data_IF_872881390841
#
_entry.id   IF_872881390841
#
_cell.length_a   1.000
_cell.length_b   1.000
_cell.length_c   1.000
_cell.angle_alpha   90.00
_cell.angle_beta   90.00
_cell.angle_gamma   90.00
#
_symmetry.space_group_name_H-M   'P 1'
#
loop_
_entity.id
_entity.type
_entity.pdbx_description
1 polymer ?
#
# COMPACT_ATOMS: atom_id res chain seq x y z
N UNK A 1 6.26 -0.80 10.61
CA UNK A 1 6.75 -2.27 11.34
C UNK A 1 6.18 -3.32 10.66
N UNK A 2 6.89 -4.08 10.51
CA UNK A 2 6.49 -5.91 9.49
C UNK A 2 5.45 -6.51 10.55
N UNK A 3 3.89 -6.50 10.75
CA UNK A 3 3.12 -7.20 11.57
C UNK A 3 3.77 -8.85 12.00
N UNK A 4 4.83 -9.55 11.29
CA UNK A 4 5.06 -10.54 11.72
C UNK A 4 6.65 -9.97 12.50
N UNK A 5 7.31 -9.31 12.43
CA UNK A 5 8.59 -8.79 13.08
C UNK A 5 8.51 -9.13 14.83
N UNK A 6 7.37 -9.22 15.26
CA UNK A 6 7.07 -9.98 16.52
C UNK A 6 7.85 -11.53 16.51
N UNK A 7 8.46 -11.94 17.80
CA UNK A 7 9.05 -13.19 17.85
C UNK A 7 8.43 -13.97 17.66
N UNK A 8 7.42 -14.39 16.87
CA UNK A 8 6.34 -15.02 16.49
C UNK A 8 6.92 -16.95 16.65
N UNK A 9 6.38 -17.50 17.11
CA UNK A 9 6.47 -19.27 17.80
C UNK A 9 6.65 -19.63 15.31
N UNK A 10 7.34 -20.06 15.39
CA UNK A 10 7.70 -20.68 13.78
C UNK A 10 6.76 -21.93 13.63
N UNK A 11 5.94 -22.13 12.76
CA UNK A 11 5.31 -23.89 12.73
C UNK A 11 5.84 -24.32 11.45
N UNK A 12 6.61 -25.82 11.82
CA UNK A 12 6.91 -26.52 10.89
C UNK A 12 5.45 -27.09 9.86
N UNK A 13 5.42 -26.60 8.19
CA UNK A 13 4.72 -27.23 7.75
C UNK A 13 5.14 -28.43 6.67
N UNK A 14 5.12 -29.20 6.72
CA UNK A 14 5.36 -30.38 5.21
C UNK A 14 4.43 -30.13 4.23
N UNK A 15 4.91 -29.88 3.03
CA UNK A 15 4.22 -29.73 1.81
C UNK A 15 5.24 -30.81 0.53
N UNK A 16 3.99 -30.97 -0.03
CA UNK A 16 4.49 -31.69 -1.60
C UNK A 16 4.72 -30.87 -2.65
N UNK A 17 5.70 -30.88 -3.17
CA UNK A 17 5.61 -29.68 -4.55
C UNK A 17 6.28 -30.08 -5.46
N UNK A 18 5.78 -29.89 -6.74
CA UNK A 18 6.19 -30.92 -8.05
C UNK A 18 7.76 -30.47 -8.52
N UNK A 19 8.27 -31.41 -9.14
CA UNK A 19 9.69 -31.17 -8.97
C UNK A 19 9.98 -29.88 -10.13
N UNK A 20 9.31 -29.97 -11.05
CA UNK A 20 9.66 -28.41 -11.92
C UNK A 20 9.68 -27.12 -11.21
N UNK A 21 8.26 -27.06 -10.35
CA UNK A 21 8.74 -26.06 -9.57
C UNK A 21 9.68 -26.08 -8.13
N UNK A 22 9.92 -26.91 -7.50
CA UNK A 22 11.08 -27.04 -6.96
C UNK A 22 12.46 -26.34 -7.51
N UNK A 23 12.67 -26.88 -8.62
CA UNK A 23 13.59 -26.94 -9.16
C UNK A 23 13.53 -24.51 -10.27
N UNK A 24 12.41 -24.72 -9.99
CA UNK A 24 12.40 -22.77 -10.34
C UNK A 24 12.30 -22.18 -9.28
N UNK A 25 11.83 -22.44 -8.08
CA UNK A 25 11.91 -22.13 -6.91
C UNK A 25 13.53 -22.15 -6.29
N UNK A 26 14.23 -22.79 -6.81
CA UNK A 26 15.88 -23.53 -6.40
C UNK A 26 17.02 -22.21 -7.37
N UNK A 27 16.27 -22.08 -8.39
CA UNK A 27 16.89 -20.98 -9.06
C UNK A 27 16.19 -19.31 -8.76
N UNK A 28 15.14 -19.35 -8.60
CA UNK A 28 14.77 -17.89 -8.39
C UNK A 28 15.62 -17.47 -6.65
N UNK A 29 15.61 -18.43 -5.59
CA UNK A 29 16.60 -18.54 -4.34
C UNK A 29 17.64 -18.29 -4.26
N UNK A 30 18.59 -19.00 -5.51
CA UNK A 30 19.93 -18.58 -5.99
C UNK A 30 20.09 -17.03 -6.31
N UNK A 31 19.12 -16.76 -6.97
CA UNK A 31 19.46 -15.61 -8.20
C UNK A 31 19.49 -14.66 -7.03
N UNK A 32 18.78 -14.68 -6.07
CA UNK A 32 18.28 -13.56 -4.60
C UNK A 32 19.23 -13.43 -3.85
N UNK A 33 20.24 -14.70 -3.83
CA UNK A 33 21.04 -15.05 -2.68
C UNK A 33 20.28 -15.08 -1.53
N UNK A 34 19.19 -15.62 -1.00
CA UNK A 34 18.41 -16.22 -0.26
C UNK A 34 18.23 -17.95 -0.21
N UNK A 35 17.77 -18.64 0.78
CA UNK A 35 17.41 -19.78 1.21
C UNK A 35 16.03 -20.25 0.24
N UNK A 36 15.83 -21.02 -0.35
CA UNK A 36 14.45 -21.69 -1.04
C UNK A 36 12.84 -21.35 0.15
N UNK A 37 13.81 -21.80 1.55
CA UNK A 37 12.63 -21.50 2.55
C UNK A 37 12.20 -20.39 2.71
N UNK A 38 13.44 -19.52 2.53
CA UNK A 38 13.30 -18.18 2.84
C UNK A 38 12.54 -17.15 1.74
N UNK A 39 12.28 -17.98 0.56
CA UNK A 39 11.22 -17.07 -0.69
C UNK A 39 9.94 -17.77 -0.11
N UNK A 40 9.87 -19.34 -0.09
CA UNK A 40 8.58 -19.35 0.05
C UNK A 40 7.88 -18.75 1.29
N UNK A 41 8.23 -18.58 2.21
CA UNK A 41 7.86 -17.76 3.30
C UNK A 41 7.99 -16.70 3.22
N UNK A 42 8.65 -15.99 2.27
CA UNK A 42 7.85 -14.51 2.00
C UNK A 42 6.98 -14.77 0.46
N UNK A 43 6.42 -15.57 -0.27
CA UNK A 43 5.63 -15.59 -1.41
C UNK A 43 4.23 -15.87 -0.46
N UNK A 44 4.44 -16.87 0.56
CA UNK A 44 3.01 -17.25 1.73
C UNK A 44 2.57 -15.75 2.60
N UNK A 45 4.37 -15.00 3.07
CA UNK A 45 3.11 -13.77 3.26
C UNK A 45 3.12 -12.77 2.61
N UNK A 46 3.36 -12.30 1.26
CA UNK A 46 2.64 -11.67 0.20
C UNK A 46 1.30 -12.47 -0.13
N UNK A 47 1.12 -13.35 -0.24
CA UNK A 47 -0.41 -13.69 -0.23
C UNK A 47 -1.25 -13.54 0.93
N UNK A 48 -0.72 -14.00 2.18
CA UNK A 48 -1.43 -13.32 3.36
C UNK A 48 -1.58 -11.98 3.31
N UNK A 49 -0.88 -10.98 3.40
CA UNK A 49 -0.85 -9.58 3.44
C UNK A 49 -1.29 -9.02 2.12
N UNK A 50 -1.63 -9.59 1.01
CA UNK A 50 -1.72 -8.89 -0.47
C UNK A 50 -2.34 -9.59 -1.02
N UNK A 51 -2.31 -10.44 -1.46
CA UNK A 51 -2.93 -11.30 -2.91
C UNK A 51 -4.40 -11.77 -2.37
N UNK A 52 -4.58 -12.68 -1.28
CA UNK A 52 -5.98 -12.69 -0.57
C UNK A 52 -6.86 -11.63 -1.02
N UNK A 53 -6.34 -10.52 -0.60
CA UNK A 53 -7.77 -9.30 -0.70
C UNK A 53 -7.92 -8.55 -1.89
N UNK A 54 -6.66 -8.44 -2.83
CA UNK A 54 -6.82 -7.86 -3.89
C UNK A 54 -7.30 -8.67 -5.04
N UNK A 55 -7.71 -9.69 -4.51
CA UNK A 55 -8.76 -10.83 -5.52
C UNK A 55 -10.77 -10.40 -5.24
N UNK A 56 -10.79 -9.71 -4.42
CA UNK A 56 -11.88 -9.49 -4.32
C UNK A 56 -12.12 -8.40 -4.55
N UNK A 57 -11.06 -7.53 -5.07
CA UNK A 57 -11.03 -5.67 -5.50
C UNK A 57 -11.15 -5.79 -7.10
N UNK A 58 -10.92 -7.10 -7.71
CA UNK A 58 -10.79 -7.07 -8.90
C UNK A 58 -9.30 -6.10 -9.73
N UNK A 59 -8.44 -6.31 -8.80
CA UNK A 59 -6.70 -5.96 -8.78
C UNK A 59 -6.49 -6.24 -10.70
N UNK A 60 -6.41 -5.82 -11.63
CA UNK A 60 -5.77 -5.46 -12.76
C UNK A 60 -3.82 -5.49 -12.71
N UNK A 61 -3.09 -6.46 -13.05
CA UNK A 61 -1.45 -5.97 -13.16
C UNK A 61 -1.70 -5.22 -14.58
N UNK A 62 -0.95 -4.00 -14.75
CA UNK A 62 -0.35 -3.07 -15.62
C UNK A 62 0.53 -2.77 -15.79
N UNK A 63 1.80 -2.91 -16.68
CA UNK A 63 3.23 -2.72 -16.88
C UNK A 63 3.01 -1.22 -16.47
N UNK A 64 4.74 -0.70 -15.19
CA UNK A 64 4.24 0.70 -14.42
C UNK A 64 4.57 1.70 -15.94
N UNK A 65 5.12 1.57 -17.02
CA UNK A 65 5.66 2.43 -17.79
C UNK A 65 4.39 2.63 -18.90
N UNK A 66 3.31 1.20 -18.70
CA UNK A 66 2.27 1.84 -20.13
C UNK A 66 1.17 2.38 -18.50
N UNK A 67 1.25 2.02 -17.36
CA UNK A 67 0.44 3.00 -16.54
C UNK A 67 0.68 4.40 -16.98
N UNK A 68 1.95 4.81 -16.97
CA UNK A 68 2.61 6.05 -16.79
C UNK A 68 1.90 6.81 -17.82
N UNK A 69 2.10 6.21 -19.27
CA UNK A 69 1.34 6.63 -20.50
C UNK A 69 -0.10 6.88 -20.90
N UNK A 70 -0.62 6.05 -19.89
CA UNK A 70 -2.24 6.04 -19.57
C UNK A 70 -2.96 7.13 -18.93
N UNK A 71 -1.87 7.47 -17.72
CA UNK A 71 -1.99 9.02 -17.32
C UNK A 71 -1.42 10.31 -17.94
N UNK A 72 -0.35 9.70 -18.08
CA UNK A 72 0.23 11.51 -19.66
C UNK A 72 -1.10 11.54 -20.38
N UNK A 73 -1.45 10.33 -21.34
CA UNK A 73 -2.31 10.53 -22.38
C UNK A 73 -3.44 10.85 -21.98
N UNK A 74 -4.38 11.03 -20.83
CA UNK A 74 -5.39 11.39 -20.32
C UNK A 74 -5.20 13.36 -19.99
N UNK A 75 -6.42 13.78 -20.84
CA UNK A 75 -6.55 15.47 -20.50
C UNK A 75 -6.62 15.65 -19.07
N UNK A 76 -6.45 16.72 -18.41
CA UNK A 76 -6.65 16.74 -16.59
C UNK A 76 -8.25 16.64 -15.94
N UNK A 77 -9.08 16.89 -17.03
CA UNK A 77 -10.26 16.51 -16.69
C UNK A 77 -11.07 15.32 -16.44
N UNK A 78 -10.68 14.91 -17.62
CA UNK A 78 -10.73 13.27 -17.67
C UNK A 78 -10.11 12.52 -16.58
N UNK A 79 -8.71 12.81 -16.11
CA UNK A 79 -8.00 11.96 -15.40
C UNK A 79 -8.85 12.56 -13.96
N UNK A 80 -9.04 13.66 -13.82
CA UNK A 80 -9.67 13.78 -12.56
C UNK A 80 -11.41 13.31 -12.19
N UNK A 81 -11.64 12.86 -13.32
CA UNK A 81 -12.97 12.19 -13.50
C UNK A 81 -12.95 10.77 -13.11
N UNK A 82 -11.71 10.23 -13.84
CA UNK A 82 -11.72 8.48 -14.06
C UNK A 82 -11.20 8.51 -12.61
N UNK A 83 -10.38 9.26 -11.69
CA UNK A 83 -10.25 9.27 -10.18
C UNK A 83 -10.80 9.72 -8.96
N UNK A 84 -11.89 10.56 -9.43
CA UNK A 84 -12.93 10.72 -8.89
C UNK A 84 -13.96 9.88 -7.44
N UNK A 85 -13.72 8.47 -7.61
CA UNK A 85 -14.09 7.98 -6.40
C UNK A 85 -13.19 6.68 -5.93
N UNK A 86 -11.82 7.44 -6.16
CA UNK A 86 -10.33 6.81 -5.44
C UNK A 86 -10.93 7.05 -3.74
N UNK A 87 -11.12 7.99 -3.25
CA UNK A 87 -11.30 8.20 -1.97
C UNK A 87 -11.94 7.40 -0.90
N UNK A 88 -13.14 6.82 -1.73
CA UNK A 88 -14.32 5.68 -1.44
C UNK A 88 -13.85 4.65 -1.41
N UNK A 89 -13.17 4.11 -2.52
CA UNK A 89 -12.23 2.69 -2.61
C UNK A 89 -11.61 2.55 -1.48
N UNK A 90 -10.61 3.77 -1.41
CA UNK A 90 -9.29 3.50 -0.20
C UNK A 90 -9.65 3.54 0.91
N UNK A 91 -10.84 3.87 1.39
CA UNK A 91 -11.04 3.86 3.12
C UNK A 91 -12.11 2.25 2.70
N UNK A 92 -12.88 1.75 1.75
CA UNK A 92 -13.35 0.55 1.53
C UNK A 92 -12.11 -0.33 1.94
N UNK A 93 -10.48 -0.40 1.09
CA UNK A 93 -9.61 -1.29 1.35
C UNK A 93 -9.52 -1.67 2.81
N UNK A 94 -9.26 -0.42 3.15
CA UNK A 94 -8.90 -0.12 4.85
C UNK A 94 -9.57 -0.74 5.24
N UNK A 95 -11.02 -0.71 5.64
CA UNK A 95 -11.78 -1.10 6.32
C UNK A 95 -12.39 -2.88 6.11
N UNK A 96 -11.83 -2.91 4.55
CA UNK A 96 -11.45 -4.36 4.65
C UNK A 96 -10.33 -5.14 5.23
N UNK A 97 -9.37 -4.67 5.35
CA UNK A 97 -8.21 -5.27 5.48
C UNK A 97 -8.43 -4.99 7.21
N UNK A 98 -8.33 -4.10 7.35
CA UNK A 98 -8.70 -3.80 9.53
C UNK A 98 -9.06 -3.73 9.99
N UNK A 99 -11.00 -3.29 9.60
CA UNK A 99 -12.04 -3.43 9.99
C UNK A 99 -12.04 -2.48 10.94
N UNK A 100 -10.89 -1.58 10.96
CA UNK A 100 -11.10 0.10 11.68
C UNK A 100 -10.35 0.79 10.59
N UNK A 101 -10.99 2.21 10.42
CA UNK A 101 -9.92 3.17 10.10
C UNK A 101 -9.91 3.88 11.17
N UNK A 102 -8.24 4.72 11.47
CA UNK A 102 -7.48 5.42 12.23
C UNK A 102 -6.12 5.46 11.28
N UNK A 103 -5.79 6.98 12.44
CA UNK A 103 -4.58 6.76 11.69
C UNK A 103 -2.92 5.79 11.52
N UNK A 104 -3.33 4.94 12.26
CA UNK A 104 -2.48 3.82 12.73
C UNK A 104 -2.69 2.51 10.87
N UNK A 105 -3.94 2.61 10.82
CA UNK A 105 -4.47 1.80 9.85
C UNK A 105 -4.06 1.98 8.35
N UNK A 106 -4.18 3.88 8.20
CA UNK A 106 -4.06 4.52 7.03
C UNK A 106 -2.65 4.30 6.94
N UNK A 107 -1.86 4.56 8.14
CA UNK A 107 -0.43 4.25 7.68
C UNK A 107 0.19 2.65 7.05
N UNK A 108 -0.45 1.76 7.74
CA UNK A 108 0.04 0.38 7.44
C UNK A 108 -0.56 -0.18 6.84
N UNK A 109 -1.27 0.38 5.95
CA UNK A 109 -2.26 0.56 4.24
C UNK A 109 -1.65 0.75 3.27
N UNK A 110 -0.97 2.36 3.81
CA UNK A 110 0.10 3.16 2.94
C UNK A 110 1.33 2.22 2.01
N UNK A 111 2.26 1.67 3.28
CA UNK A 111 3.27 1.42 3.36
C UNK A 111 2.70 -0.02 2.58
N UNK A 112 2.03 -0.91 2.88
CA UNK A 112 1.36 -2.32 2.31
C UNK A 112 1.54 -2.52 0.68
N UNK A 113 0.12 -1.33 0.61
CA UNK A 113 0.21 -1.11 -0.77
C UNK A 113 1.05 -0.42 -2.14
N UNK A 114 1.89 0.65 -0.87
CA UNK A 114 3.36 0.53 -1.85
C UNK A 114 4.44 -0.23 -2.08
N UNK A 115 4.48 -1.73 -0.95
CA UNK A 115 5.50 -2.31 -1.48
C UNK A 115 4.67 -3.73 -1.71
N UNK A 116 3.56 -3.54 -2.32
CA UNK A 116 2.62 -4.35 -3.32
C UNK A 116 2.32 -3.86 -4.77
N UNK A 117 1.99 -2.91 -4.83
CA UNK A 117 1.03 -2.68 -5.54
C UNK A 117 2.31 -1.65 -6.66
N UNK A 118 3.53 -1.39 -6.16
CA UNK A 118 4.40 -1.04 -6.47
C UNK A 118 4.43 0.21 -7.39
N UNK A 119 3.09 1.04 -6.95
CA UNK A 119 2.74 2.65 -7.54
C UNK A 119 3.91 3.64 -7.30
N UNK A 120 4.13 3.60 -6.03
CA UNK A 120 5.11 4.14 -4.79
C UNK A 120 5.99 3.55 -4.07
N UNK A 121 7.17 4.38 -3.80
CA UNK A 121 8.15 3.96 -1.86
C UNK A 121 7.43 4.85 -1.44
N UNK A 122 6.80 3.99 -0.26
CA UNK A 122 6.43 4.74 1.45
C UNK A 122 7.30 4.71 2.45
N UNK A 123 7.62 6.05 2.72
CA UNK A 123 8.32 5.72 4.08
C UNK A 123 7.43 6.81 5.02
N UNK A 124 7.02 6.22 6.27
CA UNK A 124 6.48 6.55 7.56
C UNK A 124 7.77 7.11 8.92
N UNK A 125 7.20 8.37 8.98
CA UNK A 125 7.95 8.98 10.31
C UNK A 125 6.52 9.31 11.62
N UNK A 126 6.93 8.90 12.43
CA UNK A 126 6.22 9.18 13.96
C UNK A 126 7.06 9.82 14.85
N UNK A 127 6.79 10.61 15.50
CA UNK A 127 8.03 12.05 15.98
C UNK A 127 6.54 12.65 16.48
N UNK A 128 6.27 12.57 17.76
CA UNK A 128 5.90 14.19 19.10
C UNK A 128 4.19 13.60 18.66
N UNK A 129 3.73 12.45 18.46
CA UNK A 129 2.34 12.05 18.57
C UNK A 129 2.09 12.26 16.80
N UNK A 130 2.50 12.31 16.15
CA UNK A 130 2.37 13.05 14.89
C UNK A 130 2.79 11.98 13.64
N UNK A 131 2.32 11.86 13.01
CA UNK A 131 2.30 10.84 11.65
C UNK A 131 2.21 11.10 10.19
N UNK A 132 3.26 11.12 9.77
CA UNK A 132 3.60 11.97 8.39
C UNK A 132 3.96 10.61 7.64
N UNK A 133 3.28 10.25 6.29
CA UNK A 133 3.48 9.14 4.90
C UNK A 133 3.91 10.20 3.97
N UNK A 134 5.15 9.47 3.68
CA UNK A 134 5.96 10.10 2.30
C UNK A 134 6.22 9.37 1.42
N UNK A 135 5.53 9.45 0.30
CA UNK A 135 5.12 8.92 -0.86
C UNK A 135 5.77 9.60 -2.13
N UNK A 136 6.65 8.49 -2.51
CA UNK A 136 7.74 8.62 -3.78
C UNK A 136 7.62 7.82 -4.95
N UNK A 137 6.96 8.59 -6.12
CA UNK A 137 7.00 8.07 -7.11
C UNK A 137 7.49 8.35 -8.69
N UNK A 138 7.56 7.79 -9.87
CA UNK A 138 8.13 8.50 -10.96
C UNK A 138 6.93 8.65 -11.77
N UNK A 139 5.47 8.46 -11.52
CA UNK A 139 4.34 8.72 -12.35
C UNK A 139 3.78 10.04 -12.83
N UNK A 140 4.64 10.65 -12.40
CA UNK A 140 4.28 13.16 -12.98
C UNK A 140 3.37 13.49 -11.94
N UNK A 141 3.21 14.64 -12.28
CA UNK A 141 2.46 15.26 -11.02
C UNK A 141 0.82 15.05 -11.27
N UNK A 142 0.52 14.82 -12.25
CA UNK A 142 -1.41 14.07 -12.15
C UNK A 142 -1.31 12.91 -11.03
N UNK A 143 -0.64 12.04 -10.89
CA UNK A 143 -0.35 10.86 -10.35
C UNK A 143 -0.49 11.79 -8.35
N UNK A 144 0.71 12.43 -8.02
CA UNK A 144 1.29 13.25 -7.25
C UNK A 144 -0.59 14.00 -7.05
N UNK A 145 -1.04 14.92 -7.66
CA UNK A 145 -2.23 15.21 -7.42
C UNK A 145 -3.69 14.18 -6.91
N UNK A 146 -3.37 13.00 -7.84
CA UNK A 146 -4.83 12.18 -7.42
C UNK A 146 -4.54 11.25 -5.98
N UNK A 147 -3.06 10.87 -5.65
CA UNK A 147 -2.65 10.59 -3.66
C UNK A 147 -3.39 12.04 -3.44
N UNK A 148 -2.95 13.00 -3.45
CA UNK A 148 -3.27 14.44 -2.63
C UNK A 148 -4.92 14.16 -2.57
N UNK A 149 -5.84 13.91 -3.49
CA UNK A 149 -7.05 14.28 -3.30
C UNK A 149 -7.43 13.15 -2.64
N UNK A 150 -7.18 11.70 -2.99
CA UNK A 150 -7.47 10.27 -2.43
C UNK A 150 -7.04 10.39 -0.65
N UNK A 151 -6.09 10.75 -0.28
CA UNK A 151 -5.72 11.15 0.85
C UNK A 151 -6.58 11.77 1.33
N UNK A 152 -6.70 13.30 0.96
CA UNK A 152 -7.76 14.77 1.77
C UNK A 152 -9.39 13.39 2.04
N UNK A 153 -9.89 13.18 0.98
CA UNK A 153 -10.79 13.03 0.72
C UNK A 153 -11.55 11.63 1.70
N UNK A 154 -10.56 11.09 1.57
CA UNK A 154 -10.28 9.88 2.60
C UNK A 154 -9.87 9.79 4.24
N UNK A 155 -9.10 11.09 4.59
CA UNK A 155 -8.95 10.96 6.06
C UNK A 155 -9.96 11.99 6.35
N UNK A 156 -10.74 12.91 5.81
CA UNK A 156 -11.50 13.98 5.74
C UNK A 156 -13.02 12.91 6.31
N UNK A 157 -13.40 12.43 5.65
CA UNK A 157 -14.64 11.05 5.32
C UNK A 157 -14.39 10.25 6.78
N UNK A 158 -12.77 9.81 6.70
CA UNK A 158 -12.75 8.70 7.88
C UNK A 158 -12.51 9.30 9.42
N UNK A 159 -11.56 10.34 9.48
CA UNK A 159 -11.19 10.98 10.85
C UNK A 159 -12.10 11.98 11.49
N UNK A 160 -12.71 12.69 10.43
CA UNK A 160 -13.62 14.13 10.20
C UNK A 160 -12.27 15.22 10.72
N UNK A 161 -11.81 14.99 10.35
CA UNK A 161 -10.45 16.34 10.41
C UNK A 161 -9.44 16.73 8.61
N UNK A 162 -9.01 17.52 8.45
CA UNK A 162 -8.49 17.94 7.02
C UNK A 162 -6.98 17.48 7.33
N UNK A 163 -6.65 16.39 6.59
CA UNK A 163 -4.45 16.19 6.42
C UNK A 163 -4.15 17.29 5.91
N UNK A 164 -2.88 17.59 6.62
CA UNK A 164 -2.30 18.81 5.36
C UNK A 164 -1.51 17.79 4.55
N UNK A 165 -1.30 18.29 3.12
CA UNK A 165 -1.10 17.35 2.11
C UNK A 165 -0.16 18.48 1.53
N UNK A 166 1.33 17.97 1.55
CA UNK A 166 2.07 18.77 0.15
C UNK A 166 2.52 17.85 -0.55
N UNK A 167 2.30 18.49 -2.10
CA UNK A 167 2.91 17.57 -3.24
C UNK A 167 4.29 18.56 -3.55
N UNK A 168 5.17 18.03 -3.97
CA UNK A 168 6.39 18.59 -4.78
C UNK A 168 6.99 17.16 -5.70
N UNK A 169 6.28 17.80 -7.18
CA UNK A 169 6.82 16.79 -8.02
C UNK A 169 6.43 15.90 -7.98
N UNK A 170 7.19 14.47 -8.01
CA UNK A 170 6.81 13.22 -7.50
C UNK A 170 6.86 12.71 -6.20
N UNK A 171 6.87 13.57 -5.48
CA UNK A 171 6.71 13.21 -3.87
C UNK A 171 5.18 14.01 -3.24
N UNK A 172 4.39 13.57 -2.26
CA UNK A 172 3.38 13.54 -1.62
C UNK A 172 3.79 13.25 -0.34
N UNK A 173 3.66 14.70 0.58
CA UNK A 173 4.01 14.62 1.81
C UNK A 173 2.60 14.35 2.59
N UNK A 174 2.23 13.69 3.59
CA UNK A 174 0.97 13.79 4.28
C UNK A 174 1.06 13.50 5.56
N UNK A 175 0.50 14.77 6.74
CA UNK A 175 0.61 15.02 7.83
C UNK A 175 -0.99 14.31 8.39
N UNK A 176 -0.93 13.77 8.89
CA UNK A 176 -2.13 13.07 9.70
C UNK A 176 -2.45 13.87 10.99
N UNK A 177 -3.65 14.67 11.13
CA UNK A 177 -4.09 15.01 12.51
C UNK A 177 -3.34 13.76 13.81
N UNK A 178 -3.41 14.89 14.66
CA UNK A 178 -3.42 14.84 15.72
C UNK A 178 -4.28 13.46 16.70
N UNK A 179 -3.94 12.44 17.32
CA UNK A 179 -4.93 11.72 17.44
C UNK A 179 -5.56 12.72 18.68
N UNK A 180 -7.01 13.00 18.17
CA UNK A 180 -8.17 13.53 19.09
C UNK A 180 -8.19 12.25 20.00
N UNK A 181 -7.73 12.09 20.95
CA UNK A 181 -8.40 11.58 22.26
C UNK A 181 -9.79 11.58 22.75
N UNK A 182 -10.69 10.69 21.57
CA UNK A 182 -11.98 10.89 22.43
C UNK A 182 -12.17 10.36 23.61
N UNK A 183 -11.91 10.56 24.86
CA UNK A 183 -12.48 10.29 26.18
C UNK A 183 -14.14 9.32 25.66
N UNK A 184 -13.56 8.70 25.66
CA UNK A 184 -14.97 7.46 25.71
C UNK A 184 -15.83 8.40 27.03
N UNK A 185 -16.82 8.35 26.73
CA UNK A 185 -18.07 8.80 27.88
C UNK A 185 -19.06 7.65 27.86
#
# INVERSE_FOLDING_TARGET
MNSFDRKTRTVLRNVRIPKELNALLQRDAASENRTVSALVVSILTRYAEWDRFTQKFGFVAVPRTSYKRMIEAMDEQEYLAATDQEPSVFLEMIRFWYKQIDAATICAFSERFSKYAGTAQCEIEEKDDRRTITLQHDLGVRYSNQLKRMYAGGIQAALGTEARIEVTGNSVYIRLPERSIRKAR
#
